data_IF_328849956160
#
_entry.id   IF_328849956160
#
_cell.length_a   1.000
_cell.length_b   1.000
_cell.length_c   1.000
_cell.angle_alpha   90.00
_cell.angle_beta   90.00
_cell.angle_gamma   90.00
#
_symmetry.space_group_name_H-M   'P 1'
#
loop_
_entity.id
_entity.type
_entity.pdbx_description
1 polymer ?
#
# COMPACT_ATOMS: atom_id res chain seq x y z
N UNK A 1 -31.40 -13.13 2.34
CA UNK A 1 -30.66 -12.84 3.02
C UNK A 1 -29.82 -12.13 2.33
N UNK A 2 -29.12 -11.37 2.75
CA UNK A 2 -28.02 -10.35 2.37
C UNK A 2 -26.80 -10.63 2.92
N UNK A 3 -26.00 -11.90 2.73
CA UNK A 3 -24.77 -12.07 3.75
C UNK A 3 -23.78 -10.96 3.26
N UNK A 4 -23.51 -10.77 2.33
CA UNK A 4 -22.24 -9.95 1.67
C UNK A 4 -22.31 -8.70 2.00
N UNK A 5 -23.20 -7.66 2.55
CA UNK A 5 -22.67 -6.45 2.91
C UNK A 5 -22.63 -6.36 4.61
N UNK A 6 -23.37 -7.09 5.44
CA UNK A 6 -22.70 -7.52 6.51
C UNK A 6 -21.45 -7.83 6.63
N UNK A 7 -20.88 -8.74 5.86
CA UNK A 7 -19.85 -9.49 6.14
C UNK A 7 -18.51 -8.31 5.76
N UNK A 8 -19.34 -8.00 4.78
CA UNK A 8 -18.09 -6.87 4.48
C UNK A 8 -17.68 -5.28 5.21
N UNK A 9 -19.15 -5.44 6.07
CA UNK A 9 -18.98 -4.15 7.46
C UNK A 9 -17.95 -4.39 8.12
N UNK A 10 -18.51 -6.17 8.71
CA UNK A 10 -17.40 -6.43 10.04
C UNK A 10 -15.93 -6.63 9.06
N UNK A 11 -15.53 -6.90 8.01
CA UNK A 11 -14.38 -7.15 7.18
C UNK A 11 -13.60 -5.81 7.47
N UNK A 12 -14.40 -4.53 7.21
CA UNK A 12 -13.70 -2.85 6.65
C UNK A 12 -13.93 -2.58 8.34
N UNK A 13 -14.24 -3.29 9.59
CA UNK A 13 -14.20 -2.34 11.03
C UNK A 13 -13.08 -3.50 12.10
N UNK A 14 -12.59 -4.41 11.46
CA UNK A 14 -12.03 -5.31 12.31
C UNK A 14 -10.41 -4.97 12.46
N UNK A 15 -10.45 -4.39 13.69
CA UNK A 15 -8.67 -3.53 14.46
C UNK A 15 -7.76 -4.65 13.83
N UNK A 16 -7.98 -5.45 13.75
CA UNK A 16 -6.56 -6.44 14.05
C UNK A 16 -6.39 -7.56 13.09
N UNK A 17 -5.49 -7.50 11.99
CA UNK A 17 -5.12 -8.64 11.34
C UNK A 17 -5.86 -9.81 11.18
N UNK A 18 -6.59 -9.88 10.43
CA UNK A 18 -7.21 -11.51 10.03
C UNK A 18 -6.33 -12.55 8.91
N UNK A 19 -6.05 -13.41 9.52
CA UNK A 19 -5.02 -14.69 9.11
C UNK A 19 -5.96 -14.96 7.84
N UNK A 20 -5.25 -16.06 6.93
CA UNK A 20 -5.79 -16.03 5.02
C UNK A 20 -6.35 -17.46 5.56
N UNK A 21 -5.45 -18.24 7.08
CA UNK A 21 -6.36 -19.40 7.02
C UNK A 21 -7.44 -19.20 7.43
N UNK A 22 -8.27 -18.22 8.00
CA UNK A 22 -9.75 -18.00 8.63
C UNK A 22 -10.50 -17.67 7.42
N UNK A 23 -10.26 -17.01 6.47
CA UNK A 23 -10.57 -16.62 4.53
C UNK A 23 -11.04 -18.24 4.50
N UNK A 24 -10.01 -19.19 4.33
CA UNK A 24 -10.02 -20.79 3.77
C UNK A 24 -11.45 -21.46 4.55
N UNK A 25 -11.29 -21.23 5.82
CA UNK A 25 -12.47 -21.54 6.72
C UNK A 25 -13.69 -21.42 6.23
N UNK A 26 -13.63 -20.03 6.01
CA UNK A 26 -14.96 -19.63 5.62
C UNK A 26 -15.66 -20.01 3.85
N UNK A 27 -14.40 -20.28 3.14
CA UNK A 27 -14.70 -20.78 1.47
C UNK A 27 -15.24 -21.87 1.91
N UNK A 28 -14.66 -23.34 2.25
CA UNK A 28 -14.96 -24.28 2.92
C UNK A 28 -16.39 -24.53 3.65
N UNK A 29 -17.01 -23.49 4.08
CA UNK A 29 -18.27 -23.69 5.06
C UNK A 29 -18.84 -23.11 3.47
N UNK A 30 -19.04 -22.07 2.96
CA UNK A 30 -19.39 -21.37 1.67
C UNK A 30 -20.08 -22.70 0.70
N UNK A 31 -18.74 -23.45 0.31
CA UNK A 31 -18.45 -24.42 -0.69
C UNK A 31 -19.80 -25.60 -0.35
N UNK A 32 -19.47 -26.16 1.18
CA UNK A 32 -20.63 -27.22 1.88
C UNK A 32 -21.70 -26.61 1.58
N UNK A 33 -22.02 -25.40 2.07
CA UNK A 33 -23.50 -25.05 2.19
C UNK A 33 -23.78 -24.68 0.37
N UNK A 34 -23.38 -24.10 -0.47
CA UNK A 34 -23.37 -24.20 -1.97
C UNK A 34 -23.41 -25.61 -2.60
N UNK A 35 -22.89 -26.78 -2.30
CA UNK A 35 -22.83 -27.86 -2.75
C UNK A 35 -22.41 -28.80 -1.61
N UNK A 36 -24.38 -28.92 -0.76
CA UNK A 36 -24.14 -29.39 -0.01
C UNK A 36 -24.10 -31.28 -0.49
N UNK A 37 -24.58 -31.46 -1.79
CA UNK A 37 -25.32 -33.13 -1.82
C UNK A 37 -24.32 -33.48 -3.38
N UNK A 38 -23.89 -32.42 -3.65
CA UNK A 38 -23.24 -32.91 -5.44
C UNK A 38 -22.12 -33.78 -5.56
N UNK A 39 -22.17 -35.10 -6.32
CA UNK A 39 -21.06 -36.19 -6.44
C UNK A 39 -19.85 -35.26 -7.24
N UNK A 40 -20.01 -34.13 -8.20
CA UNK A 40 -19.08 -33.12 -8.75
C UNK A 40 -19.19 -31.95 -8.20
N UNK A 41 -17.58 -31.58 -7.26
CA UNK A 41 -17.50 -30.57 -6.79
C UNK A 41 -17.26 -29.45 -7.85
N UNK A 42 -18.22 -28.35 -8.11
CA UNK A 42 -17.40 -27.15 -9.08
C UNK A 42 -16.07 -26.64 -8.61
N UNK A 43 -15.16 -26.34 -9.09
CA UNK A 43 -13.88 -25.67 -8.51
C UNK A 43 -14.17 -24.31 -7.87
N UNK A 44 -13.77 -23.98 -7.00
CA UNK A 44 -13.64 -22.47 -6.36
C UNK A 44 -13.26 -21.85 -6.94
N UNK A 45 -12.29 -21.70 -8.28
CA UNK A 45 -11.79 -20.91 -9.07
C UNK A 45 -12.71 -20.49 -10.00
N UNK A 46 -14.05 -21.60 -10.42
CA UNK A 46 -14.99 -21.05 -11.26
C UNK A 46 -16.23 -21.02 -10.91
N UNK A 47 -16.03 -21.25 -9.26
CA UNK A 47 -17.58 -20.28 -8.99
C UNK A 47 -17.63 -18.97 -8.75
N UNK A 48 -15.70 -18.68 -8.44
CA UNK A 48 -15.43 -16.99 -7.88
C UNK A 48 -15.32 -16.42 -9.42
N UNK A 49 -15.48 -16.68 -10.74
CA UNK A 49 -15.33 -15.97 -11.93
C UNK A 49 -16.39 -15.26 -12.40
N UNK A 50 -16.07 -14.29 -13.16
CA UNK A 50 -17.37 -13.61 -13.68
C UNK A 50 -18.29 -14.45 -14.39
N UNK A 51 -19.14 -14.07 -14.22
CA UNK A 51 -20.46 -13.90 -15.25
C UNK A 51 -19.71 -14.33 -16.58
N UNK A 52 -19.56 -13.49 -16.93
CA UNK A 52 -18.50 -13.08 -18.41
C UNK A 52 -17.81 -14.50 -18.85
N UNK A 53 -17.04 -14.86 -17.94
CA UNK A 53 -16.43 -16.05 -17.91
C UNK A 53 -16.91 -17.30 -17.67
N UNK A 54 -18.29 -17.34 -17.54
CA UNK A 54 -19.02 -18.75 -17.26
C UNK A 54 -19.28 -19.22 -15.68
N UNK A 55 -18.69 -18.02 -14.94
CA UNK A 55 -18.68 -18.25 -13.48
C UNK A 55 -19.96 -17.87 -12.83
N UNK A 56 -19.60 -17.97 -11.77
CA UNK A 56 -21.06 -17.47 -10.87
C UNK A 56 -20.64 -16.52 -9.77
N UNK A 57 -19.71 -15.87 -9.75
CA UNK A 57 -19.61 -14.25 -9.60
C UNK A 57 -19.19 -14.66 -7.91
N UNK A 58 -19.07 -15.48 -7.27
CA UNK A 58 -18.79 -16.02 -6.17
C UNK A 58 -18.13 -14.71 -5.33
N UNK A 59 -18.18 -13.87 -4.42
CA UNK A 59 -17.50 -13.22 -3.39
C UNK A 59 -16.35 -14.08 -2.97
N UNK A 60 -14.99 -13.52 -3.33
CA UNK A 60 -13.41 -13.82 -2.46
C UNK A 60 -13.69 -12.96 -1.66
N UNK A 61 -13.72 -13.21 -0.34
CA UNK A 61 -14.03 -12.56 0.99
C UNK A 61 -12.03 -12.47 1.34
N UNK A 62 -11.59 -12.60 0.88
CA UNK A 62 -9.65 -12.50 0.95
C UNK A 62 -9.82 -10.67 0.05
N UNK A 63 -10.16 -10.95 -1.08
CA UNK A 63 -9.90 -10.07 -1.91
C UNK A 63 -10.95 -8.59 -1.04
N UNK A 64 -12.40 -9.23 -0.84
CA UNK A 64 -12.99 -8.03 -0.18
C UNK A 64 -12.17 -7.57 0.77
N UNK A 65 -11.47 -8.40 1.26
CA UNK A 65 -10.86 -7.40 2.86
C UNK A 65 -9.76 -6.83 2.71
N UNK A 66 -8.74 -7.53 1.75
CA UNK A 66 -7.71 -6.50 1.20
C UNK A 66 -8.30 -5.06 0.70
N UNK A 67 -9.42 -5.03 -0.30
CA UNK A 67 -9.93 -3.84 -0.05
C UNK A 67 -10.19 -3.40 0.45
N UNK A 68 -11.07 -3.54 1.48
CA UNK A 68 -11.18 -2.50 2.43
C UNK A 68 -10.05 -2.24 3.29
N UNK A 69 -9.22 -2.79 3.52
CA UNK A 69 -8.29 -2.46 4.03
C UNK A 69 -7.22 -0.95 3.28
N UNK A 70 -7.52 -0.92 1.66
CA UNK A 70 -6.90 -0.38 0.97
C UNK A 70 -7.37 1.08 0.88
N UNK A 71 -9.23 0.35 0.79
CA UNK A 71 -10.00 1.99 1.21
C UNK A 71 -9.34 2.92 2.77
N UNK A 72 -9.15 2.40 3.19
CA UNK A 72 -8.73 3.11 4.71
C UNK A 72 -7.31 3.36 3.98
N UNK A 73 -6.46 2.58 3.71
CA UNK A 73 -5.38 3.34 3.31
C UNK A 73 -5.32 4.55 2.61
N UNK A 74 -6.37 4.71 1.53
CA UNK A 74 -6.91 5.45 0.23
C UNK A 74 -6.64 6.72 1.30
N UNK A 75 -7.44 6.84 2.81
CA UNK A 75 -7.70 7.76 3.44
C UNK A 75 -6.82 8.59 4.31
N UNK A 76 -5.28 7.55 4.08
CA UNK A 76 -4.00 8.49 4.46
C UNK A 76 -3.64 8.85 3.75
N UNK A 77 -3.68 8.87 2.22
CA UNK A 77 -3.06 9.78 0.94
C UNK A 77 -3.87 11.00 1.11
N UNK A 78 -5.38 10.56 0.99
CA UNK A 78 -6.50 11.88 1.17
C UNK A 78 -7.12 11.74 2.10
N UNK A 79 -6.25 12.07 3.50
CA UNK A 79 -7.03 12.37 4.46
C UNK A 79 -8.21 13.23 4.25
N UNK A 80 -9.75 12.65 4.68
CA UNK A 80 -10.80 13.42 4.86
C UNK A 80 -10.96 13.71 6.42
N UNK A 81 -10.69 14.92 6.69
CA UNK A 81 -10.71 15.80 8.38
C UNK A 81 -12.01 15.12 8.96
N UNK A 82 -13.58 15.19 8.09
CA UNK A 82 -14.58 14.72 8.84
C UNK A 82 -14.71 13.76 9.63
N UNK A 83 -13.42 12.41 8.56
CA UNK A 83 -13.14 11.21 9.42
C UNK A 83 -12.99 11.46 10.51
N UNK A 84 -13.21 11.13 11.73
CA UNK A 84 -12.85 11.23 12.88
C UNK A 84 -12.03 9.60 13.35
N UNK A 85 -11.88 8.73 12.36
CA UNK A 85 -11.38 7.41 12.69
C UNK A 85 -10.03 8.08 12.12
N UNK A 86 -10.07 8.38 11.58
CA UNK A 86 -8.57 8.93 10.90
C UNK A 86 -7.49 10.39 11.45
N UNK A 87 -8.64 11.13 12.04
CA UNK A 87 -7.91 12.23 13.03
C UNK A 87 -7.50 11.37 13.83
N UNK A 88 -8.15 10.52 14.81
CA UNK A 88 -7.48 9.20 15.72
C UNK A 88 -6.18 8.72 15.61
N UNK A 89 -6.20 7.85 14.39
CA UNK A 89 -5.20 7.35 13.63
C UNK A 89 -3.70 8.27 13.51
N UNK A 90 -4.10 9.33 12.48
CA UNK A 90 -2.69 10.43 12.10
C UNK A 90 -2.35 10.72 13.78
N UNK A 91 -2.87 11.18 15.55
CA UNK A 91 -2.82 11.67 16.38
C UNK A 91 -1.87 10.50 17.01
N UNK A 92 -2.52 9.59 16.79
CA UNK A 92 -2.09 8.44 17.79
C UNK A 92 -0.71 8.53 16.74
N UNK A 93 -0.37 8.17 15.73
CA UNK A 93 0.83 7.92 14.66
C UNK A 93 2.26 9.69 15.03
N UNK A 94 1.50 10.57 15.94
CA UNK A 94 2.10 12.05 15.78
C UNK A 94 2.39 13.04 14.90
N UNK A 95 2.06 12.76 13.60
CA UNK A 95 1.60 13.10 12.13
C UNK A 95 0.95 12.69 11.26
N UNK A 96 0.50 13.28 9.77
CA UNK A 96 -0.10 13.17 9.12
C UNK A 96 1.00 12.22 8.08
N UNK A 97 1.84 12.95 7.73
CA UNK A 97 2.90 12.47 6.93
C UNK A 97 3.71 11.09 7.65
N UNK A 98 3.84 11.07 8.47
CA UNK A 98 4.16 9.61 9.39
C UNK A 98 3.20 8.40 8.56
N UNK A 99 2.33 8.76 8.72
CA UNK A 99 0.95 8.00 8.09
C UNK A 99 1.10 7.47 6.51
N UNK A 100 1.29 9.05 5.87
CA UNK A 100 1.13 8.78 4.29
C UNK A 100 2.56 7.66 4.15
N UNK A 101 3.44 8.29 4.67
CA UNK A 101 4.82 6.97 4.12
C UNK A 101 5.40 6.01 4.72
N UNK A 102 4.16 5.71 5.46
CA UNK A 102 4.12 4.31 6.68
C UNK A 102 3.94 2.94 5.10
N UNK A 103 3.46 2.85 4.16
CA UNK A 103 3.79 1.69 3.16
C UNK A 103 4.70 1.76 2.31
N UNK A 104 5.42 2.71 2.46
CA UNK A 104 6.96 2.35 1.91
C UNK A 104 7.90 2.08 2.68
N UNK A 105 7.89 3.19 4.18
CA UNK A 105 8.92 3.00 5.21
C UNK A 105 8.75 1.88 5.91
N UNK A 106 7.29 1.40 6.21
CA UNK A 106 7.55 0.54 6.93
C UNK A 106 7.03 0.70 8.26
N UNK A 107 6.86 0.01 10.00
CA UNK A 107 7.04 0.00 11.22
C UNK A 107 8.43 0.57 11.75
N UNK A 108 8.47 1.80 12.06
CA UNK A 108 9.65 2.08 13.04
C UNK A 108 9.78 1.36 13.84
N UNK A 109 10.87 1.23 14.73
CA UNK A 109 11.03 0.47 16.33
C UNK A 109 10.42 1.67 17.17
N UNK A 110 10.16 2.57 17.17
CA UNK A 110 9.80 3.58 18.04
C UNK A 110 8.10 3.82 18.21
N UNK A 111 7.74 3.43 16.71
CA UNK A 111 6.46 3.95 17.23
C UNK A 111 5.38 2.71 17.04
N UNK A 112 4.42 3.28 18.24
CA UNK A 112 3.48 2.80 19.00
C UNK A 112 2.14 2.13 17.82
N UNK A 113 2.45 1.51 16.41
CA UNK A 113 1.29 1.20 15.77
C UNK A 113 -0.05 1.25 16.29
N UNK A 114 -0.84 1.63 16.53
CA UNK A 114 -2.55 1.02 16.69
C UNK A 114 -2.57 -0.88 15.54
N UNK A 115 -3.58 -1.71 16.47
CA UNK A 115 -3.74 -2.62 15.74
C UNK A 115 -4.50 -2.45 14.54
N UNK A 116 -5.14 -1.62 13.99
CA UNK A 116 -5.66 -1.11 12.67
C UNK A 116 -4.60 -0.87 11.72
N UNK A 117 -4.08 -0.02 12.27
CA UNK A 117 -2.70 1.00 10.99
C UNK A 117 -1.56 -0.66 10.55
N UNK A 118 -1.52 -1.46 11.97
CA UNK A 118 -0.82 -3.03 11.43
C UNK A 118 -1.46 -3.47 10.71
N UNK A 119 -2.91 -4.12 11.04
CA UNK A 119 -3.60 -4.70 9.69
C UNK A 119 -3.74 -4.21 8.62
N UNK A 120 -3.72 -2.75 8.13
CA UNK A 120 -4.14 -1.94 7.18
C UNK A 120 -2.81 -2.09 6.32
N UNK A 121 -1.55 -2.21 7.10
CA UNK A 121 -0.19 -2.10 6.66
C UNK A 121 0.36 -3.43 6.18
N UNK A 122 -0.36 -4.44 6.80
CA UNK A 122 0.03 -5.63 6.74
C UNK A 122 -0.26 -6.41 5.40
N UNK A 123 -1.53 -5.91 5.01
CA UNK A 123 -3.05 -6.04 4.15
C UNK A 123 -2.28 -5.50 2.48
N UNK A 124 -1.23 -4.43 2.81
CA UNK A 124 -0.91 -3.47 1.78
C UNK A 124 0.40 -4.02 1.55
N UNK A 125 1.40 -4.73 2.61
CA UNK A 125 2.79 -5.43 2.24
C UNK A 125 1.83 -6.70 1.16
N UNK A 126 0.65 -7.33 1.93
CA UNK A 126 0.27 -8.59 0.69
C UNK A 126 0.30 -7.77 -0.77
N UNK A 127 -0.69 -7.02 -0.91
CA UNK A 127 -1.23 -6.50 -2.30
C UNK A 127 0.14 -6.00 -3.03
N UNK A 128 1.01 -4.95 -2.32
CA UNK A 128 1.99 -4.70 -3.08
C UNK A 128 2.87 -6.04 -3.53
N UNK A 129 3.28 -6.64 -3.09
CA UNK A 129 3.68 -7.78 -3.49
C UNK A 129 3.51 -8.67 -4.88
N UNK A 130 2.15 -8.76 -4.83
CA UNK A 130 1.36 -9.21 -6.11
C UNK A 130 1.46 -8.27 -6.94
N UNK A 131 1.03 -6.78 -6.95
CA UNK A 131 1.01 -6.09 -8.13
C UNK A 131 2.08 -5.33 -8.54
N UNK A 132 3.02 -4.44 -7.19
CA UNK A 132 3.84 -3.25 -7.67
C UNK A 132 5.48 -3.62 -7.66
N UNK A 133 5.53 -4.60 -6.84
CA UNK A 133 6.90 -5.00 -6.28
C UNK A 133 7.67 -6.06 -7.36
N UNK A 134 6.58 -6.95 -8.04
CA UNK A 134 6.99 -7.39 -9.22
C UNK A 134 6.84 -6.90 -10.84
N UNK A 135 6.29 -5.61 -10.56
CA UNK A 135 6.28 -4.49 -11.95
C UNK A 135 6.96 -3.71 -12.51
N UNK A 136 8.44 -3.33 -11.30
CA UNK A 136 9.32 -2.44 -11.37
C UNK A 136 8.51 -1.14 -11.54
N UNK A 137 7.35 -0.40 -11.40
CA UNK A 137 6.64 0.36 -11.35
C UNK A 137 6.90 1.27 -9.90
N UNK A 138 6.68 2.61 -10.35
CA UNK A 138 7.51 3.36 -8.82
C UNK A 138 5.82 4.11 -8.19
N UNK A 139 5.57 4.73 -7.32
CA UNK A 139 4.21 5.20 -6.65
C UNK A 139 5.17 6.45 -6.82
N UNK A 140 4.66 7.81 -7.50
CA UNK A 140 4.93 9.31 -7.32
C UNK A 140 4.88 9.44 -5.62
N UNK A 141 4.04 8.58 -4.78
CA UNK A 141 4.39 9.48 -3.42
C UNK A 141 5.29 8.72 -2.92
N UNK A 142 5.95 7.44 -3.40
CA UNK A 142 7.15 7.17 -2.49
C UNK A 142 8.07 8.41 -1.78
N UNK A 143 8.22 8.19 -0.15
CA UNK A 143 8.97 9.22 0.30
C UNK A 143 10.02 8.63 -0.66
N UNK A 144 11.32 9.50 -0.22
CA UNK A 144 12.30 9.42 -0.64
C UNK A 144 13.28 9.38 0.30
N UNK A 145 13.06 9.79 1.16
CA UNK A 145 13.88 9.28 2.45
C UNK A 145 13.37 8.30 3.71
N UNK A 146 14.64 7.48 4.24
CA UNK A 146 13.87 6.67 5.11
C UNK A 146 13.18 5.19 4.50
N UNK A 147 13.58 5.29 2.97
CA UNK A 147 12.69 4.55 2.41
C UNK A 147 13.53 3.13 1.90
N UNK A 148 13.10 1.88 2.48
CA UNK A 148 13.98 0.39 2.73
C UNK A 148 14.40 -0.07 1.12
N UNK A 149 12.74 0.60 0.32
CA UNK A 149 12.59 0.06 -1.59
C UNK A 149 13.42 0.96 -2.27
N UNK A 150 14.00 2.13 -1.82
CA UNK A 150 15.22 2.79 -2.23
C UNK A 150 16.57 2.88 -2.28
N UNK A 151 17.32 2.06 -2.00
CA UNK A 151 18.67 1.63 -1.40
C UNK A 151 19.51 2.51 -1.48
N UNK A 152 19.22 2.94 -3.16
CA UNK A 152 20.34 4.11 -3.32
C UNK A 152 20.24 5.09 -2.42
N UNK A 153 19.07 5.74 -2.39
CA UNK A 153 18.62 6.52 -1.42
C UNK A 153 19.38 7.06 -0.43
N UNK A 154 19.46 6.23 0.08
CA UNK A 154 19.46 5.73 1.26
C UNK A 154 21.36 6.29 1.59
N UNK A 155 22.00 6.25 1.29
CA UNK A 155 23.53 6.90 1.11
C UNK A 155 23.70 7.88 0.96
N UNK A 156 22.47 8.92 0.31
CA UNK A 156 23.02 10.10 0.69
C UNK A 156 23.17 10.83 1.62
N UNK A 157 24.08 11.42 2.10
CA UNK A 157 24.55 12.37 3.22
C UNK A 157 23.10 13.25 3.29
N UNK A 158 23.18 13.51 4.85
CA UNK A 158 22.33 14.43 5.16
C UNK A 158 20.93 15.16 4.39
N UNK A 159 20.27 14.06 4.26
CA UNK A 159 18.32 14.00 3.80
C UNK A 159 18.05 15.46 4.22
N UNK A 160 17.78 16.08 5.47
CA UNK A 160 17.38 16.79 6.32
C UNK A 160 17.10 18.21 5.32
N UNK A 161 18.60 17.96 4.21
CA UNK A 161 18.14 19.41 3.87
C UNK A 161 18.08 19.49 2.23
N UNK A 162 17.38 18.88 2.08
CA UNK A 162 16.69 18.14 1.08
C UNK A 162 14.96 18.35 1.45
N UNK A 163 14.57 17.54 2.70
CA UNK A 163 13.64 17.68 3.32
C UNK A 163 13.19 18.76 3.70
N UNK A 164 14.34 20.09 4.32
CA UNK A 164 14.21 21.30 4.41
C UNK A 164 13.91 22.18 3.04
N UNK A 165 13.85 21.72 2.29
CA UNK A 165 14.12 22.36 0.85
C UNK A 165 12.43 21.84 0.45
N UNK A 166 11.40 21.20 0.80
CA UNK A 166 10.83 20.45 0.34
C UNK A 166 10.58 19.33 -0.27
N UNK A 167 11.69 19.03 -0.53
CA UNK A 167 12.07 17.90 -1.01
C UNK A 167 11.54 16.66 -0.29
N UNK A 168 10.31 16.16 -0.28
CA UNK A 168 10.19 14.66 0.53
C UNK A 168 10.08 13.39 -0.20
N UNK A 169 8.90 13.81 -1.44
CA UNK A 169 8.14 12.47 -2.27
C UNK A 169 9.35 12.35 -3.62
N UNK A 170 9.37 11.15 -4.12
CA UNK A 170 9.56 11.05 -5.74
C UNK A 170 9.41 12.05 -6.59
N UNK A 171 7.53 12.54 -6.61
CA UNK A 171 7.24 13.29 -7.68
C UNK A 171 7.54 14.80 -7.44
N UNK A 172 8.35 14.97 -6.35
CA UNK A 172 9.35 16.20 -6.51
C UNK A 172 10.39 16.86 -6.99
N UNK A 173 10.70 15.70 -7.53
CA UNK A 173 12.41 15.63 -8.14
C UNK A 173 12.23 15.06 -9.84
N UNK A 174 10.69 14.58 -10.21
CA UNK A 174 10.24 14.28 -11.17
C UNK A 174 9.06 15.19 -11.95
N UNK A 175 9.46 15.53 -12.91
CA UNK A 175 8.40 16.05 -14.21
C UNK A 175 8.41 14.54 -14.88
N UNK A 176 7.06 13.61 -14.89
CA UNK A 176 7.03 12.81 -15.35
C UNK A 176 8.00 11.58 -14.88
N UNK A 177 8.58 11.15 -15.74
CA UNK A 177 9.51 10.17 -15.68
C UNK A 177 11.17 10.89 -15.84
N UNK A 178 11.49 12.44 -16.02
CA UNK A 178 12.32 13.35 -16.06
C UNK A 178 12.69 13.77 -15.08
N UNK A 179 13.92 14.08 -14.77
CA UNK A 179 14.45 14.55 -13.14
C UNK A 179 14.85 15.87 -13.33
N UNK A 180 13.79 16.65 -12.54
CA UNK A 180 14.11 18.03 -12.82
C UNK A 180 15.53 18.54 -12.75
N UNK A 181 16.03 19.63 -13.73
CA UNK A 181 16.79 20.21 -13.49
C UNK A 181 16.75 21.63 -12.44
N UNK A 182 17.44 21.03 -11.57
CA UNK A 182 17.15 22.59 -9.98
C UNK A 182 18.48 23.41 -10.74
N UNK A 183 18.18 24.72 -10.70
CA UNK A 183 19.25 25.76 -10.68
C UNK A 183 20.08 25.71 -9.58
N UNK A 184 20.94 25.34 -8.96
CA UNK A 184 21.63 25.13 -7.93
C UNK A 184 23.11 25.85 -7.55
N UNK A 185 23.11 26.87 -6.48
CA UNK A 185 23.82 27.08 -6.25
C UNK A 185 25.13 26.70 -6.01
N UNK A 186 26.44 26.78 -6.61
CA UNK A 186 27.04 25.91 -6.98
C UNK A 186 27.87 24.81 -5.53
N UNK A 187 27.43 24.87 -4.29
CA UNK A 187 27.46 24.33 -3.04
C UNK A 187 26.47 22.93 -3.08
N UNK A 188 25.64 23.50 -4.02
CA UNK A 188 24.63 22.03 -3.91
C UNK A 188 24.46 21.13 -5.35
N UNK A 189 25.80 21.93 -5.84
CA UNK A 189 25.32 20.86 -7.15
C UNK A 189 25.91 19.40 -6.89
N UNK A 190 27.07 19.08 -6.08
CA UNK A 190 27.90 17.93 -6.14
C UNK A 190 26.87 16.87 -5.50
N UNK A 191 25.78 17.46 -4.66
CA UNK A 191 25.14 17.15 -3.93
C UNK A 191 23.30 16.54 -4.64
N UNK A 192 23.26 17.52 -5.69
CA UNK A 192 22.21 17.11 -6.69
C UNK A 192 22.64 15.48 -7.62
N UNK A 193 24.12 16.05 -8.50
CA UNK A 193 24.79 15.03 -8.80
C UNK A 193 24.82 13.33 -8.19
N UNK A 194 25.05 13.54 -6.81
CA UNK A 194 24.47 11.95 -5.86
C UNK A 194 23.20 12.03 -6.07
N UNK A 195 22.27 12.82 -6.18
CA UNK A 195 20.49 12.43 -5.93
C UNK A 195 20.92 11.62 -7.89
N UNK A 196 21.20 12.49 -8.52
CA UNK A 196 20.83 12.34 -9.97
C UNK A 196 21.35 10.53 -10.31
N UNK A 197 22.39 10.70 -9.78
CA UNK A 197 23.31 8.80 -9.85
C UNK A 197 22.48 8.03 -8.77
N UNK A 198 21.90 7.88 -7.61
CA UNK A 198 21.23 7.38 -6.74
C UNK A 198 20.19 7.02 -7.65
N UNK A 199 18.89 8.00 -8.48
CA UNK A 199 18.01 7.76 -9.32
C UNK A 199 18.47 6.93 -10.57
N UNK A 200 19.51 7.64 -11.63
CA UNK A 200 19.65 6.37 -12.24
C UNK A 200 20.31 5.21 -12.17
N UNK A 201 21.01 4.58 -11.17
CA UNK A 201 21.46 3.20 -10.53
C UNK A 201 20.09 2.78 -10.02
N UNK A 202 19.20 3.25 -8.90
CA UNK A 202 17.87 2.45 -8.47
C UNK A 202 17.07 2.26 -9.91
N UNK A 203 17.04 3.42 -11.07
CA UNK A 203 16.09 3.22 -12.10
C UNK A 203 16.65 2.85 -13.60
N UNK A 204 17.26 1.66 -14.10
CA UNK A 204 18.28 1.83 -14.98
C UNK A 204 16.93 1.68 -16.10
N UNK A 205 17.10 2.62 -17.28
CA UNK A 205 16.15 2.94 -18.48
C UNK A 205 15.15 4.08 -18.34
N UNK A 206 14.96 5.00 -17.72
CA UNK A 206 14.83 6.39 -17.23
C UNK A 206 15.71 6.85 -17.40
N UNK A 207 16.27 6.82 -18.48
CA UNK A 207 17.45 8.44 -18.44
C UNK A 207 16.82 9.78 -19.54
N UNK A 208 16.84 10.76 -19.10
CA UNK A 208 17.35 12.16 -19.82
C UNK A 208 17.78 12.92 -19.16
#
# INVERSE_FOLDING_TARGET
MICLPKMLYVLANVPTYVPLRWFNDIDKLLQKLLCPTSKQRLARAIMQALWSKGGLALPNFWNYYLAAQLANLQQWWHPNLDNRAMTLEMHIMGSEQELQTLPFTGPRPDNNLSAKTLSTYKCWQIVAKETYLNTNQWSPAMPLWHNKLLGQFLQIPDPGIWANKGITELHHILLGYVLKTFELQNHYLFRYLQLKHAFSTQFPGHTV
#
